data_IF_824515524304
#
_entry.id   IF_824515524304
#
_cell.length_a   1.000
_cell.length_b   1.000
_cell.length_c   1.000
_cell.angle_alpha   90.00
_cell.angle_beta   90.00
_cell.angle_gamma   90.00
#
_symmetry.space_group_name_H-M   'P 1'
#
loop_
_entity.id
_entity.type
_entity.pdbx_description
1 polymer ?
#
# COMPACT_ATOMS: atom_id res chain seq x y z
N UNK A 1 -82.73 69.88 10.05
CA UNK A 1 -83.32 69.58 10.81
C UNK A 1 -82.19 68.41 11.97
N UNK A 2 -82.42 68.10 13.12
CA UNK A 2 -82.60 66.97 14.12
C UNK A 2 -82.33 65.79 13.93
N UNK A 3 -81.33 64.48 14.60
CA UNK A 3 -80.79 65.04 15.81
C UNK A 3 -79.76 63.52 15.90
N UNK A 4 -78.61 63.69 16.79
CA UNK A 4 -78.06 63.67 17.96
C UNK A 4 -78.33 62.80 18.40
N UNK A 5 -76.89 62.02 19.21
CA UNK A 5 -76.11 60.70 19.46
C UNK A 5 -76.65 60.43 21.13
N UNK A 6 -76.73 59.12 21.25
CA UNK A 6 -76.64 58.17 22.21
C UNK A 6 -76.15 56.76 21.96
N UNK A 7 -74.54 56.48 22.39
CA UNK A 7 -74.10 55.58 23.30
C UNK A 7 -74.76 54.51 23.98
N UNK A 8 -73.44 53.54 24.28
CA UNK A 8 -73.73 52.04 25.26
C UNK A 8 -74.56 50.97 24.47
N UNK A 9 -73.59 49.78 23.92
CA UNK A 9 -72.77 49.26 25.05
C UNK A 9 -71.96 48.06 24.43
N UNK A 10 -71.14 47.43 24.94
CA UNK A 10 -70.42 45.89 25.00
C UNK A 10 -70.47 44.94 23.99
N UNK A 11 -69.01 44.90 23.96
CA UNK A 11 -68.06 43.64 23.64
C UNK A 11 -68.55 42.53 23.22
N UNK A 12 -67.43 41.87 22.52
CA UNK A 12 -67.01 40.69 22.23
C UNK A 12 -65.71 40.41 21.35
N UNK A 13 -64.84 40.15 21.42
CA UNK A 13 -63.66 39.17 21.25
C UNK A 13 -64.21 38.22 19.65
N UNK A 14 -63.24 39.01 18.69
CA UNK A 14 -62.99 38.29 17.50
C UNK A 14 -61.24 38.17 17.47
N UNK A 15 -61.12 36.52 17.75
CA UNK A 15 -59.77 35.73 17.83
C UNK A 15 -58.96 36.02 16.44
N UNK A 16 -58.12 37.05 16.85
CA UNK A 16 -56.82 36.72 15.14
C UNK A 16 -56.55 35.63 15.11
N UNK A 17 -56.57 34.77 14.21
CA UNK A 17 -55.70 33.59 14.11
C UNK A 17 -54.87 33.63 12.73
N UNK A 18 -53.63 33.38 13.95
CA UNK A 18 -52.33 33.60 13.07
C UNK A 18 -52.47 31.86 12.44
N UNK A 19 -52.78 31.78 10.71
CA UNK A 19 -52.24 30.70 10.08
C UNK A 19 -51.07 30.45 10.27
N UNK A 20 -50.12 30.03 11.34
CA UNK A 20 -48.94 29.20 11.91
C UNK A 20 -49.03 28.11 11.93
N UNK A 21 -49.51 26.60 11.16
CA UNK A 21 -49.63 25.65 10.77
C UNK A 21 -49.31 24.92 9.36
N UNK A 22 -47.52 24.92 9.72
CA UNK A 22 -47.23 24.66 7.99
C UNK A 22 -45.73 23.95 8.58
N UNK A 23 -45.86 23.24 9.79
CA UNK A 23 -44.26 22.83 10.37
C UNK A 23 -44.41 21.41 8.93
N UNK A 24 -43.60 21.69 8.06
CA UNK A 24 -42.89 20.44 7.77
C UNK A 24 -42.32 19.51 7.75
N UNK A 25 -42.72 18.39 8.65
CA UNK A 25 -41.91 17.29 9.13
C UNK A 25 -41.03 17.01 8.45
N UNK A 26 -40.02 17.75 8.01
CA UNK A 26 -38.69 17.45 7.65
C UNK A 26 -37.83 15.97 8.19
N UNK A 27 -37.93 15.09 7.45
CA UNK A 27 -37.86 13.54 7.63
C UNK A 27 -36.44 13.75 7.90
N UNK A 28 -36.06 13.36 9.27
CA UNK A 28 -34.50 13.32 9.48
C UNK A 28 -33.87 12.21 8.13
N UNK A 29 -32.81 12.06 7.61
CA UNK A 29 -32.58 11.16 6.47
C UNK A 29 -31.90 10.13 7.53
N UNK A 30 -32.63 9.33 6.79
CA UNK A 30 -31.85 7.47 7.51
C UNK A 30 -30.74 7.72 7.64
N UNK A 31 -29.63 7.39 8.93
CA UNK A 31 -28.85 6.87 9.40
C UNK A 31 -27.85 6.45 8.37
N UNK A 32 -26.26 6.75 8.44
CA UNK A 32 -25.68 5.70 7.10
C UNK A 32 -25.48 3.88 8.10
N UNK A 33 -25.67 3.21 7.53
CA UNK A 33 -25.41 1.79 7.59
C UNK A 33 -24.54 1.45 7.14
N UNK A 34 -23.13 0.55 7.37
CA UNK A 34 -21.96 0.13 6.76
C UNK A 34 -21.48 -0.70 7.81
N UNK A 35 -21.83 -2.32 7.14
CA UNK A 35 -20.72 -3.00 7.95
C UNK A 35 -19.34 -3.09 8.01
N UNK A 36 -18.60 -3.96 9.00
CA UNK A 36 -17.17 -3.54 9.28
C UNK A 36 -16.39 -4.53 7.74
N UNK A 37 -15.19 -3.23 7.99
CA UNK A 37 -14.50 -3.43 6.72
C UNK A 37 -13.11 -3.66 7.56
N UNK A 38 -12.74 -4.65 6.79
CA UNK A 38 -11.25 -4.90 7.07
C UNK A 38 -10.14 -3.42 6.92
N UNK A 39 -9.51 -2.97 7.95
CA UNK A 39 -8.44 -1.54 8.02
C UNK A 39 -7.49 -2.27 7.34
N UNK A 40 -6.97 -3.45 6.56
CA UNK A 40 -5.79 -3.60 6.36
C UNK A 40 -5.85 -4.83 5.18
N UNK A 41 -4.92 -4.96 4.19
CA UNK A 41 -5.14 -5.95 3.40
C UNK A 41 -3.11 -5.89 2.52
N UNK A 42 -2.67 -7.23 3.28
CA UNK A 42 -1.34 -7.46 2.40
C UNK A 42 -0.98 -8.08 1.83
N UNK A 43 -0.61 -7.98 0.72
CA UNK A 43 0.08 -8.49 -0.70
C UNK A 43 1.19 -8.91 -0.51
N UNK A 44 1.41 -10.67 -0.10
CA UNK A 44 2.92 -10.97 -0.67
C UNK A 44 3.19 -11.24 -1.81
N UNK A 45 2.44 -11.66 -2.04
CA UNK A 45 2.66 -11.75 -4.04
C UNK A 45 1.29 -10.93 -5.06
N UNK A 46 0.93 -11.38 -6.23
CA UNK A 46 -0.11 -10.69 -6.94
C UNK A 46 -1.30 -11.42 -7.12
N UNK A 47 -1.76 -11.93 -5.82
CA UNK A 47 -2.82 -12.71 -5.93
C UNK A 47 -3.55 -11.81 -5.76
N UNK A 48 -5.49 -11.78 -6.13
CA UNK A 48 -6.43 -10.55 -5.66
C UNK A 48 -6.87 -11.19 -4.02
N UNK A 49 -7.45 -9.79 -3.80
CA UNK A 49 -8.17 -10.33 -2.47
C UNK A 49 -9.29 -9.29 -2.30
N UNK A 50 -10.40 -9.86 -1.54
CA UNK A 50 -11.29 -9.13 -1.92
C UNK A 50 -11.61 -8.13 -0.46
N UNK A 51 -12.49 -6.97 -0.80
CA UNK A 51 -13.10 -6.61 0.33
C UNK A 51 -14.55 -6.73 0.18
N UNK A 52 -15.20 -7.12 1.20
CA UNK A 52 -16.67 -7.14 1.45
C UNK A 52 -17.54 -6.18 2.26
N UNK A 53 -18.70 -5.33 1.75
CA UNK A 53 -19.46 -4.79 3.00
C UNK A 53 -20.77 -4.90 2.58
N UNK A 54 -21.81 -4.68 3.12
CA UNK A 54 -23.19 -3.92 2.89
C UNK A 54 -23.36 -2.59 3.19
N UNK A 55 -23.63 -2.22 2.51
CA UNK A 55 -24.35 -0.89 2.90
C UNK A 55 -25.94 -0.48 2.79
N UNK A 56 -26.09 0.53 3.15
CA UNK A 56 -27.96 1.56 2.77
C UNK A 56 -27.58 2.58 1.81
N UNK A 57 -26.91 2.97 1.60
CA UNK A 57 -26.68 4.27 0.44
C UNK A 57 -26.21 3.93 -0.85
N UNK A 58 -25.52 4.71 -1.38
CA UNK A 58 -24.84 4.48 -2.21
C UNK A 58 -23.35 5.29 -1.87
N UNK A 59 -22.62 4.39 -2.48
CA UNK A 59 -20.93 4.48 -2.16
C UNK A 59 -20.18 5.02 -3.66
N UNK A 60 -18.74 5.27 -3.11
CA UNK A 60 -17.72 5.64 -3.78
C UNK A 60 -16.29 5.59 -3.20
N UNK A 61 -15.31 4.73 -3.93
CA UNK A 61 -14.31 4.78 -3.26
C UNK A 61 -12.86 5.66 -4.40
N UNK A 62 -11.77 5.68 -3.84
CA UNK A 62 -10.68 6.24 -4.04
C UNK A 62 -9.18 6.21 -3.70
N UNK A 63 -8.62 6.09 -4.53
CA UNK A 63 -7.37 5.43 -4.15
C UNK A 63 -6.35 6.65 -3.84
N UNK A 64 -5.36 6.59 -2.78
CA UNK A 64 -4.63 7.61 -2.81
C UNK A 64 -3.14 7.05 -2.22
N UNK A 65 -1.73 7.90 -2.27
CA UNK A 65 -0.37 7.18 -1.71
C UNK A 65 0.20 8.59 -1.73
N UNK A 66 1.03 8.67 -0.49
CA UNK A 66 1.97 9.83 -0.47
C UNK A 66 2.86 10.49 -1.47
N UNK A 67 3.43 9.58 -2.92
CA UNK A 67 3.96 9.39 -3.70
C UNK A 67 3.13 10.21 -5.08
N UNK A 68 1.67 9.94 -4.86
CA UNK A 68 0.62 10.00 -5.88
C UNK A 68 0.40 8.55 -7.14
N UNK A 69 1.21 7.39 -6.69
CA UNK A 69 1.49 6.55 -7.59
C UNK A 69 0.25 5.52 -6.50
N UNK A 70 -0.71 5.30 -7.50
CA UNK A 70 -1.60 4.30 -7.19
C UNK A 70 -1.77 3.16 -8.36
N UNK A 71 -0.89 3.47 -9.25
CA UNK A 71 -0.97 2.62 -10.74
C UNK A 71 -0.36 1.42 -10.49
N UNK A 72 -0.31 0.65 -9.19
CA UNK A 72 -0.14 -0.54 -9.40
C UNK A 72 -1.02 -1.63 -8.50
N UNK A 73 -2.25 -0.34 -7.84
CA UNK A 73 -3.26 -0.84 -7.11
C UNK A 73 -3.89 -1.07 -7.93
N UNK A 74 -5.22 -1.64 -8.41
CA UNK A 74 -6.54 -1.71 -9.70
C UNK A 74 -7.61 -2.50 -8.52
N UNK A 75 -8.48 -1.31 -7.98
CA UNK A 75 -10.02 -1.59 -7.23
C UNK A 75 -11.10 -1.70 -7.75
N UNK A 76 -12.00 -2.60 -8.10
CA UNK A 76 -12.91 -2.48 -8.89
C UNK A 76 -13.97 -3.22 -7.65
N UNK A 77 -15.35 -3.00 -7.85
CA UNK A 77 -15.74 -1.62 -8.53
C UNK A 77 -15.19 -0.51 -7.85
N UNK A 78 -15.19 0.85 -8.16
CA UNK A 78 -15.01 1.74 -7.30
C UNK A 78 -16.33 2.84 -7.11
N UNK A 79 -17.63 2.45 -7.49
CA UNK A 79 -19.09 3.02 -6.90
C UNK A 79 -19.40 1.98 -7.19
N UNK A 80 -20.83 2.49 -6.57
CA UNK A 80 -22.39 1.21 -6.55
C UNK A 80 -23.52 2.06 -5.55
N UNK A 81 -24.52 1.18 -5.85
CA UNK A 81 -25.53 1.70 -5.57
C UNK A 81 -25.57 0.87 -3.63
N UNK A 82 -26.57 0.99 -3.08
CA UNK A 82 -26.78 0.39 -1.63
C UNK A 82 -26.74 -1.31 -2.03
N UNK A 83 -26.57 -1.75 -0.90
CA UNK A 83 -26.62 -3.23 -0.80
C UNK A 83 -25.60 -3.60 -0.74
N UNK A 84 -24.96 -5.29 -1.06
CA UNK A 84 -24.36 -6.04 -0.72
C UNK A 84 -22.82 -5.76 -1.79
N UNK A 85 -21.87 -5.31 -1.13
CA UNK A 85 -20.54 -5.10 -1.80
C UNK A 85 -19.70 -6.11 -1.92
N UNK A 86 -19.37 -6.76 -3.06
CA UNK A 86 -17.65 -7.30 -3.34
C UNK A 86 -16.66 -5.88 -4.16
N UNK A 87 -16.04 -6.14 -3.80
CA UNK A 87 -14.81 -5.38 -4.54
C UNK A 87 -13.53 -6.16 -4.63
N UNK A 88 -12.92 -5.64 -5.88
CA UNK A 88 -11.76 -7.01 -5.95
C UNK A 88 -10.46 -5.92 -5.97
N UNK A 89 -9.10 -6.43 -5.69
CA UNK A 89 -8.32 -5.49 -5.25
C UNK A 89 -7.18 -6.51 -6.05
N UNK A 90 -6.37 -6.17 -7.08
CA UNK A 90 -5.38 -6.41 -8.00
C UNK A 90 -4.48 -5.36 -7.60
N UNK A 91 -3.17 -6.24 -7.98
CA UNK A 91 -2.00 -6.15 -7.88
C UNK A 91 -1.13 -6.16 -8.72
N UNK A 92 0.11 -5.31 -9.37
CA UNK A 92 0.95 -5.48 -10.19
C UNK A 92 2.38 -5.97 -9.51
N UNK A 93 3.59 -6.66 -9.76
CA UNK A 93 4.19 -6.80 -9.02
C UNK A 93 5.19 -5.67 -8.04
N UNK A 94 5.65 -5.99 -6.97
CA UNK A 94 7.11 -5.37 -6.42
C UNK A 94 7.59 -5.60 -6.44
N UNK A 95 8.49 -4.97 -7.57
CA UNK A 95 10.52 -5.15 -8.23
C UNK A 95 10.89 -3.93 -7.29
N UNK A 96 10.28 -3.32 -6.19
CA UNK A 96 11.03 -2.07 -5.61
C UNK A 96 11.86 -3.06 -4.42
N UNK A 97 12.41 -2.22 -3.61
CA UNK A 97 13.42 -2.56 -2.16
C UNK A 97 12.91 -2.15 -0.92
N UNK A 98 11.51 -1.77 -0.97
CA UNK A 98 10.47 -1.31 -0.24
C UNK A 98 9.40 -1.74 -0.18
N UNK A 99 8.47 -2.05 0.92
CA UNK A 99 7.14 -2.38 1.01
C UNK A 99 6.60 -1.01 0.27
N UNK A 100 4.93 -1.38 -0.46
CA UNK A 100 4.77 -0.17 -1.16
C UNK A 100 3.15 -0.61 -0.62
N UNK A 101 2.62 1.09 -0.82
CA UNK A 101 1.64 1.52 0.25
C UNK A 101 0.48 2.34 -0.04
N UNK A 102 -0.91 2.25 -0.34
CA UNK A 102 -1.94 3.15 -1.23
C UNK A 102 -2.82 2.64 0.05
N UNK A 103 -3.64 4.02 0.00
CA UNK A 103 -5.11 4.15 0.92
C UNK A 103 -6.13 4.13 0.17
N UNK A 104 -6.98 2.97 0.39
CA UNK A 104 -8.59 3.16 -0.49
C UNK A 104 -9.53 3.66 0.73
N UNK A 105 -9.78 5.02 0.06
CA UNK A 105 -11.00 5.75 1.11
C UNK A 105 -12.29 5.03 0.58
N UNK A 106 -13.06 4.90 0.97
CA UNK A 106 -14.59 4.02 0.86
C UNK A 106 -15.56 5.44 1.38
N UNK A 107 -16.53 5.87 0.74
CA UNK A 107 -17.80 6.64 1.16
C UNK A 107 -18.47 6.54 1.14
N UNK A 108 -19.46 6.36 1.69
CA UNK A 108 -21.41 6.22 1.73
C UNK A 108 -21.74 7.17 2.48
N UNK A 109 -22.81 7.90 2.02
CA UNK A 109 -23.42 9.06 3.34
C UNK A 109 -22.58 10.07 3.61
N UNK A 110 -22.21 9.76 5.42
CA UNK A 110 -21.67 10.98 5.74
C UNK A 110 -20.34 9.46 6.29
N UNK A 111 -20.81 8.68 6.14
CA UNK A 111 -19.53 7.56 6.75
C UNK A 111 -18.62 7.29 6.13
N UNK A 112 -17.24 7.90 6.06
CA UNK A 112 -15.92 7.38 5.66
C UNK A 112 -14.87 6.03 5.97
N UNK A 113 -14.42 5.71 5.27
CA UNK A 113 -13.74 4.06 6.07
C UNK A 113 -12.59 4.43 5.00
N UNK A 114 -11.53 3.92 5.44
CA UNK A 114 -9.85 3.43 4.95
C UNK A 114 -9.82 2.17 5.49
N UNK A 115 -8.97 1.48 4.17
CA UNK A 115 -8.48 0.18 3.96
C UNK A 115 -6.65 0.84 3.52
N UNK A 116 -5.67 0.07 4.35
CA UNK A 116 -4.37 0.67 4.18
C UNK A 116 -4.21 -0.98 3.46
N UNK A 117 -3.96 -0.95 1.84
CA UNK A 117 -3.30 -2.00 0.96
C UNK A 117 -1.45 -1.67 1.19
N UNK A 118 -1.14 -2.68 1.36
CA UNK A 118 0.01 -2.63 1.76
C UNK A 118 1.09 -4.05 0.94
N UNK A 119 1.88 -3.76 0.12
CA UNK A 119 2.10 -4.97 -0.85
C UNK A 119 3.52 -4.73 -0.52
N UNK A 120 4.14 -6.25 0.00
CA UNK A 120 5.45 -6.52 0.20
C UNK A 120 6.37 -6.93 -0.50
N UNK A 121 7.31 -5.98 -0.72
CA UNK A 121 8.75 -6.36 -1.52
C UNK A 121 8.72 -7.91 -1.98
N UNK A 122 9.32 -8.02 -3.16
CA UNK A 122 9.94 -9.31 -3.56
C UNK A 122 11.43 -9.75 -3.04
N UNK A 123 11.42 -10.16 -2.05
CA UNK A 123 12.60 -10.56 -1.82
C UNK A 123 13.50 -11.46 -2.74
N UNK A 124 14.73 -11.35 -4.01
CA UNK A 124 14.73 -12.54 -4.72
C UNK A 124 16.22 -11.53 -5.04
N UNK A 125 17.06 -12.58 -5.12
CA UNK A 125 18.87 -12.47 -5.54
C UNK A 125 18.91 -13.04 -6.56
N UNK A 126 19.41 -12.58 -7.64
CA UNK A 126 20.10 -12.61 -9.24
C UNK A 126 21.30 -12.74 -9.64
N UNK A 127 22.07 -13.31 -9.50
CA UNK A 127 23.56 -13.20 -10.19
C UNK A 127 23.35 -13.08 -11.66
N UNK A 128 23.97 -12.46 -12.37
CA UNK A 128 24.64 -12.03 -13.45
C UNK A 128 25.68 -13.08 -14.20
N UNK A 129 26.07 -13.40 -13.11
CA UNK A 129 27.01 -14.82 -13.43
C UNK A 129 27.28 -15.29 -11.88
N UNK A 130 27.22 -16.88 -12.43
CA UNK A 130 27.43 -17.81 -10.98
C UNK A 130 28.99 -18.18 -11.24
N UNK A 131 29.98 -18.67 -12.33
CA UNK A 131 31.25 -19.14 -12.77
C UNK A 131 31.93 -18.07 -12.98
N UNK A 132 33.30 -18.24 -12.38
CA UNK A 132 34.77 -17.39 -12.80
C UNK A 132 35.63 -17.86 -12.61
N UNK A 133 36.65 -17.84 -14.02
CA UNK A 133 37.47 -18.38 -14.25
C UNK A 133 38.76 -17.51 -14.70
N UNK A 134 39.45 -17.31 -13.19
CA UNK A 134 41.27 -16.51 -12.73
C UNK A 134 42.26 -16.90 -13.16
N UNK A 135 43.18 -16.18 -13.77
CA UNK A 135 44.60 -16.93 -14.19
C UNK A 135 45.39 -17.25 -13.14
N UNK A 136 46.52 -18.20 -12.82
CA UNK A 136 47.51 -17.96 -12.36
C UNK A 136 47.98 -16.84 -11.29
N UNK A 137 48.01 -15.79 -11.96
CA UNK A 137 48.67 -14.88 -11.76
C UNK A 137 47.45 -13.92 -10.89
N UNK A 138 46.36 -14.99 -10.42
CA UNK A 138 45.32 -13.69 -9.67
C UNK A 138 44.60 -12.98 -10.58
N UNK A 139 44.10 -11.52 -9.73
CA UNK A 139 43.44 -10.40 -10.28
C UNK A 139 41.98 -10.49 -9.52
N UNK A 140 41.16 -9.26 -9.72
CA UNK A 140 39.93 -8.78 -9.82
C UNK A 140 38.72 -9.32 -10.24
N UNK A 141 37.84 -9.89 -9.52
CA UNK A 141 36.91 -9.87 -10.41
C UNK A 141 35.30 -9.76 -9.65
N UNK A 142 34.33 -9.11 -9.94
CA UNK A 142 33.04 -8.72 -9.64
C UNK A 142 31.85 -9.72 -9.83
N UNK A 143 31.02 -9.60 -9.11
CA UNK A 143 29.55 -10.34 -8.71
C UNK A 143 28.86 -9.10 -8.93
N UNK A 144 27.88 -9.31 -9.82
CA UNK A 144 26.95 -8.05 -10.02
C UNK A 144 25.67 -9.12 -9.89
N UNK A 145 24.68 -8.71 -8.72
CA UNK A 145 23.62 -9.17 -7.97
C UNK A 145 22.96 -8.19 -8.47
N UNK A 146 21.28 -8.34 -9.50
CA UNK A 146 20.30 -7.70 -9.11
C UNK A 146 19.15 -8.13 -8.02
N UNK A 147 18.78 -7.47 -6.82
CA UNK A 147 18.59 -8.17 -5.75
C UNK A 147 18.15 -6.67 -4.99
N UNK A 148 17.00 -7.24 -4.24
CA UNK A 148 16.12 -5.96 -3.30
C UNK A 148 16.38 -6.37 -1.66
N UNK A 149 17.52 -6.85 -1.33
CA UNK A 149 17.53 -7.63 -0.32
C UNK A 149 18.93 -7.03 0.04
N UNK A 150 19.34 -6.76 1.90
CA UNK A 150 20.37 -6.42 2.01
C UNK A 150 21.54 -8.17 1.55
N UNK A 151 22.84 -7.58 0.86
CA UNK A 151 23.79 -9.19 0.80
C UNK A 151 24.61 -8.99 1.70
N UNK A 152 24.63 -10.30 2.02
CA UNK A 152 26.06 -10.95 2.86
C UNK A 152 26.64 -12.31 2.57
N UNK A 153 27.78 -11.78 2.66
CA UNK A 153 28.57 -12.80 1.45
C UNK A 153 29.55 -13.63 2.47
N UNK A 154 29.76 -15.22 2.24
CA UNK A 154 30.48 -16.13 2.79
C UNK A 154 31.52 -16.60 1.89
N UNK A 155 32.79 -16.61 2.41
CA UNK A 155 33.77 -17.71 1.78
C UNK A 155 34.47 -18.57 2.55
N UNK A 156 34.44 -19.65 2.70
CA UNK A 156 34.60 -21.10 3.55
C UNK A 156 36.28 -20.55 4.37
N UNK A 157 36.29 -20.96 5.45
CA UNK A 157 37.26 -20.20 6.12
C UNK A 157 38.42 -21.08 5.64
N UNK A 158 38.71 -21.90 5.28
CA UNK A 158 39.78 -23.10 4.71
C UNK A 158 40.11 -22.41 2.85
N UNK A 159 39.83 -21.22 2.38
CA UNK A 159 39.78 -20.71 1.46
C UNK A 159 40.51 -19.24 1.85
N UNK A 160 42.03 -19.30 2.27
CA UNK A 160 42.99 -18.01 2.33
C UNK A 160 43.27 -17.44 1.16
N UNK A 161 43.15 -17.81 0.16
CA UNK A 161 43.93 -16.96 -0.74
C UNK A 161 42.39 -15.86 -2.01
N UNK A 162 41.39 -16.15 -0.92
CA UNK A 162 40.21 -15.25 -2.20
C UNK A 162 39.36 -14.43 -1.49
N UNK A 163 39.56 -12.89 -1.19
CA UNK A 163 39.24 -12.05 -0.35
C UNK A 163 38.42 -11.04 -0.74
N UNK A 164 37.07 -11.09 -0.02
CA UNK A 164 36.20 -9.67 -0.51
C UNK A 164 37.05 -8.37 -0.14
N UNK A 165 36.92 -7.58 -1.29
CA UNK A 165 36.83 -6.46 -0.75
C UNK A 165 35.95 -5.56 -0.65
N UNK A 166 36.15 -5.03 0.23
CA UNK A 166 35.18 -4.42 0.92
C UNK A 166 34.42 -3.27 -0.11
N UNK A 167 33.10 -3.39 -0.25
CA UNK A 167 32.50 -2.18 -0.75
C UNK A 167 32.11 -0.73 0.13
N UNK A 168 32.77 0.13 -0.04
CA UNK A 168 32.18 1.33 0.37
C UNK A 168 30.97 1.74 0.33
N UNK A 169 29.91 1.71 1.56
CA UNK A 169 28.56 2.87 1.57
C UNK A 169 28.02 2.59 0.95
N UNK A 170 26.50 2.06 1.55
CA UNK A 170 25.47 2.72 1.47
C UNK A 170 25.13 3.22 -0.03
N UNK A 171 24.82 2.65 -1.33
CA UNK A 171 23.75 2.99 -2.59
C UNK A 171 23.32 1.71 -3.28
N UNK A 172 22.14 2.97 -3.66
CA UNK A 172 20.99 1.81 -4.02
C UNK A 172 21.13 0.95 -4.84
N UNK A 173 20.47 -0.28 -5.35
CA UNK A 173 20.07 -0.76 -6.67
C UNK A 173 21.10 -1.68 -7.39
N UNK A 174 22.12 -1.67 -7.56
CA UNK A 174 22.78 -2.56 -8.19
C UNK A 174 24.58 -3.13 -6.97
N UNK A 175 24.19 -4.33 -6.35
CA UNK A 175 25.56 -4.63 -5.50
C UNK A 175 26.45 -5.26 -6.31
N UNK A 176 27.03 -4.78 -6.63
CA UNK A 176 28.77 -5.03 -7.34
C UNK A 176 29.42 -5.91 -6.10
N UNK A 177 30.06 -6.76 -6.44
CA UNK A 177 30.88 -7.16 -5.32
C UNK A 177 32.27 -7.90 -5.80
N UNK A 178 32.89 -6.65 -5.51
CA UNK A 178 34.27 -7.13 -5.90
C UNK A 178 35.59 -8.44 -4.91
N UNK A 179 35.72 -9.32 -5.29
CA UNK A 179 36.42 -9.79 -4.97
C UNK A 179 38.33 -9.87 -5.10
N UNK A 180 39.26 -10.27 -5.22
CA UNK A 180 40.69 -10.18 -5.01
C UNK A 180 40.52 -12.24 -4.85
N UNK A 181 41.55 -12.24 -5.95
CA UNK A 181 42.34 -13.51 -6.01
C UNK A 181 43.99 -13.42 -6.18
N UNK A 182 44.29 -14.52 -4.95
CA UNK A 182 46.10 -14.28 -5.13
C UNK A 182 46.50 -14.83 -5.84
N UNK A 183 47.71 -14.62 -6.07
CA UNK A 183 48.71 -15.84 -7.56
C UNK A 183 48.68 -17.08 -7.11
N UNK A 184 48.41 -17.73 -7.95
CA UNK A 184 48.14 -19.47 -7.71
C UNK A 184 50.11 -19.72 -7.62
N UNK A 185 49.96 -20.20 -6.44
CA UNK A 185 52.02 -20.70 -6.84
C UNK A 185 51.87 -22.35 -6.78
N UNK A 186 50.66 -22.90 -6.99
CA UNK A 186 50.91 -24.54 -6.98
C UNK A 186 50.53 -24.65 -8.61
N UNK A 187 51.17 -26.03 -8.47
CA UNK A 187 50.53 -26.64 -10.18
C UNK A 187 49.36 -27.24 -10.53
N UNK A 188 48.52 -27.21 -9.54
CA UNK A 188 47.20 -27.39 -9.14
C UNK A 188 46.19 -26.64 -9.25
N UNK A 189 44.90 -26.64 -10.06
CA UNK A 189 43.69 -26.05 -10.03
C UNK A 189 43.31 -25.96 -8.76
N UNK A 190 42.58 -24.94 -7.72
CA UNK A 190 42.14 -24.46 -6.98
C UNK A 190 40.54 -23.96 -7.06
N UNK A 191 39.70 -24.36 -6.34
CA UNK A 191 38.56 -23.99 -6.66
C UNK A 191 37.91 -23.61 -4.98
N UNK A 192 36.98 -22.48 -5.27
CA UNK A 192 36.19 -21.97 -3.85
C UNK A 192 34.45 -21.73 -4.86
N UNK A 193 33.87 -21.98 -3.90
CA UNK A 193 32.09 -21.55 -4.16
C UNK A 193 32.15 -20.44 -2.97
N UNK A 194 31.81 -19.32 -3.38
CA UNK A 194 31.42 -17.75 -2.76
C UNK A 194 29.78 -17.75 -2.54
N UNK A 195 29.06 -18.13 -1.19
CA UNK A 195 27.63 -17.64 -0.93
C UNK A 195 27.52 -16.38 -0.57
N UNK A 196 26.30 -15.67 -1.62
CA UNK A 196 25.54 -14.55 -1.29
C UNK A 196 24.48 -14.83 -1.11
N UNK A 197 23.74 -14.16 -0.19
CA UNK A 197 22.53 -14.90 0.80
C UNK A 197 21.98 -13.12 0.98
N UNK A 198 20.83 -13.46 1.59
CA UNK A 198 19.72 -12.08 2.43
C UNK A 198 20.47 -12.24 3.60
N UNK A 199 21.21 -11.23 4.38
CA UNK A 199 21.63 -10.66 5.54
C UNK A 199 20.33 -11.20 6.74
N UNK A 200 19.17 -10.86 6.51
CA UNK A 200 18.26 -11.63 6.94
C UNK A 200 17.65 -12.39 7.37
N UNK A 201 18.11 -13.58 6.09
CA UNK A 201 18.17 -15.05 6.14
C UNK A 201 19.22 -15.64 6.73
N UNK A 202 17.94 -17.19 7.36
CA UNK A 202 18.81 -18.36 7.75
C UNK A 202 19.92 -18.96 7.10
N UNK A 203 21.06 -19.47 7.28
CA UNK A 203 21.73 -20.41 6.52
C UNK A 203 20.83 -21.67 6.26
#
# INVERSE_FOLDING_TARGET
MKKQRYFHSLILIGILYPFLWGCSDEKEPDPDVVSEIKDELIFASTNPQTITFTTNKAWSASLSSPDGNTSWCKVLPMNGEAGTVNMTVNTTENTGYDDRTVELTIKTGNTTKTVTITQKQKDAIILSKNNYEIPEEGGTFEIEANTNVELEVFIPEEVTWLHLQTSGTRALSTKKITFVVDKNTDSKIRTATIIVKDKNSAL
#
